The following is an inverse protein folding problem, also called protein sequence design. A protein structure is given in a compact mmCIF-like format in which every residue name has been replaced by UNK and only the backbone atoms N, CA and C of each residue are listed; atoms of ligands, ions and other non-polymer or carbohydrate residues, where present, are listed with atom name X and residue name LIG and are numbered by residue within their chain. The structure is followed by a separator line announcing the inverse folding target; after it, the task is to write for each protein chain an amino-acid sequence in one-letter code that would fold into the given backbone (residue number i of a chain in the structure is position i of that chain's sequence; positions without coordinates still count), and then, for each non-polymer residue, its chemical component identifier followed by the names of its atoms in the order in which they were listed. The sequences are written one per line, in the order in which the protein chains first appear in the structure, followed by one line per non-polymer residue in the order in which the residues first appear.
data_IF_690196968005
#
_entry.id   IF_690196968005
#
_cell.length_a   1.000
_cell.length_b   1.000
_cell.length_c   1.000
_cell.angle_alpha   90.00
_cell.angle_beta   90.00
_cell.angle_gamma   90.00
#
_symmetry.space_group_name_H-M   'P 1'
#
loop_
_entity.id
_entity.type
_entity.pdbx_description
1 polymer ?
#
# COMPACT_ATOMS: atom_id res chain seq x y z
N UNK A 1 -32.85 -41.59 14.25
CA UNK A 1 -31.31 -41.83 14.09
C UNK A 1 -30.62 -41.19 12.20
N UNK A 2 -30.26 -40.60 11.85
CA UNK A 2 -29.48 -39.55 12.92
C UNK A 2 -29.18 -38.36 12.44
N UNK A 3 -29.37 -37.15 12.77
CA UNK A 3 -29.25 -35.84 12.26
C UNK A 3 -28.16 -35.44 11.93
N UNK A 4 -27.60 -34.72 10.29
CA UNK A 4 -26.70 -33.96 10.02
C UNK A 4 -27.02 -32.77 9.90
N UNK A 5 -26.38 -32.17 11.03
CA UNK A 5 -26.57 -30.70 10.91
C UNK A 5 -25.48 -30.22 10.35
N UNK A 6 -25.23 -29.60 9.13
CA UNK A 6 -24.45 -28.59 8.47
C UNK A 6 -24.08 -27.35 9.13
N UNK A 7 -23.03 -27.39 10.34
CA UNK A 7 -22.73 -26.44 11.07
C UNK A 7 -22.11 -25.33 9.90
N UNK A 8 -22.31 -24.56 9.10
CA UNK A 8 -21.29 -23.06 8.25
C UNK A 8 -20.91 -22.40 9.84
N UNK A 9 -19.71 -22.65 10.16
CA UNK A 9 -19.01 -21.77 10.74
C UNK A 9 -18.15 -20.82 10.28
N UNK A 10 -18.46 -19.55 10.63
CA UNK A 10 -18.34 -18.41 10.02
C UNK A 10 -17.04 -18.20 10.89
N UNK A 11 -16.02 -18.37 9.98
CA UNK A 11 -14.88 -17.76 10.83
C UNK A 11 -15.01 -16.47 10.34
N UNK A 12 -15.00 -15.90 11.61
CA UNK A 12 -14.95 -14.26 11.90
C UNK A 12 -13.44 -14.24 11.88
N UNK A 13 -12.72 -14.11 11.14
CA UNK A 13 -10.94 -13.62 11.07
C UNK A 13 -11.02 -12.05 12.02
N UNK A 14 -11.00 -12.16 12.73
CA UNK A 14 -10.40 -11.34 13.98
C UNK A 14 -9.19 -10.84 13.12
N UNK A 15 -9.43 -9.33 12.77
CA UNK A 15 -7.84 -8.91 12.04
C UNK A 15 -7.15 -8.46 13.96
N UNK A 16 -6.53 -9.51 13.94
CA UNK A 16 -5.37 -8.99 14.55
C UNK A 16 -4.48 -8.19 14.24
N UNK A 17 -4.92 -7.07 15.48
CA UNK A 17 -4.34 -5.58 15.47
C UNK A 17 -2.63 -5.67 15.28
N UNK A 18 -2.52 -5.78 14.15
CA UNK A 18 -1.09 -5.73 13.60
C UNK A 18 -0.37 -4.15 14.53
N UNK A 19 -0.20 -4.40 15.78
CA UNK A 19 1.04 -3.88 16.64
C UNK A 19 2.39 -3.43 16.29
N UNK A 20 2.56 -2.80 15.23
CA UNK A 20 3.42 -2.65 14.71
C UNK A 20 4.45 -1.88 15.88
N UNK A 21 5.78 -2.43 16.14
CA UNK A 21 6.58 -1.87 17.10
C UNK A 21 6.57 -0.24 17.95
N UNK A 22 6.53 0.00 19.31
CA UNK A 22 6.88 1.25 19.62
C UNK A 22 8.31 1.54 19.34
N UNK A 23 8.13 2.54 18.24
CA UNK A 23 8.67 3.43 18.09
C UNK A 23 8.33 4.75 18.68
N UNK A 24 8.95 5.41 19.22
CA UNK A 24 8.70 6.91 19.15
C UNK A 24 8.04 7.42 17.72
N UNK A 25 6.68 7.71 18.28
CA UNK A 25 6.15 8.11 16.61
C UNK A 25 6.59 8.92 15.90
N UNK A 26 7.57 9.70 15.82
CA UNK A 26 8.43 10.34 15.40
C UNK A 26 7.86 10.50 13.73
N UNK A 27 7.56 11.66 12.96
CA UNK A 27 7.20 11.60 11.99
C UNK A 27 8.42 11.45 10.81
N UNK A 28 8.00 10.66 9.70
CA UNK A 28 9.13 10.48 8.90
C UNK A 28 9.60 11.71 8.25
N UNK A 29 10.88 11.92 8.10
CA UNK A 29 11.40 13.09 7.18
C UNK A 29 11.44 12.62 5.57
N UNK A 30 11.47 13.91 5.08
CA UNK A 30 11.34 14.09 3.65
C UNK A 30 12.58 13.98 3.44
N UNK A 31 12.78 12.99 2.19
CA UNK A 31 13.92 12.34 1.34
C UNK A 31 14.63 11.50 2.49
N UNK A 32 13.94 10.43 3.34
CA UNK A 32 14.75 9.93 4.40
C UNK A 32 13.53 8.39 4.18
N UNK A 33 14.67 7.23 3.62
CA UNK A 33 14.41 6.05 3.91
C UNK A 33 13.40 5.52 4.94
N UNK A 34 12.07 5.07 4.92
CA UNK A 34 11.50 4.96 6.09
C UNK A 34 11.19 3.52 6.44
N UNK A 35 11.00 2.30 5.07
CA UNK A 35 11.17 1.14 4.70
C UNK A 35 11.99 0.52 3.94
N UNK A 36 13.02 -0.39 4.47
CA UNK A 36 13.51 -1.19 3.85
C UNK A 36 13.09 -2.43 4.29
N UNK A 37 12.42 -3.51 3.18
CA UNK A 37 12.40 -5.04 2.80
C UNK A 37 13.48 -5.34 2.02
N UNK A 38 13.60 -6.50 2.26
CA UNK A 38 14.96 -7.08 0.93
C UNK A 38 14.94 -6.80 0.20
N UNK A 39 14.06 -6.87 -0.64
CA UNK A 39 14.18 -6.03 -2.23
C UNK A 39 13.89 -4.87 -2.52
N UNK A 40 13.36 -4.16 -1.52
CA UNK A 40 12.98 -3.18 -1.63
C UNK A 40 13.03 -2.12 -0.47
N UNK A 41 13.50 -0.56 -0.71
CA UNK A 41 13.41 0.48 -0.55
C UNK A 41 12.66 1.80 -0.59
N UNK A 42 11.93 2.00 0.39
CA UNK A 42 10.58 3.03 0.30
C UNK A 42 11.38 4.45 1.16
N UNK A 43 11.49 5.61 0.44
CA UNK A 43 11.59 7.26 0.86
C UNK A 43 10.19 7.99 0.64
N UNK A 44 10.19 8.56 1.71
CA UNK A 44 9.05 9.93 1.34
C UNK A 44 9.99 10.93 0.56
N UNK A 45 9.48 11.67 -0.89
CA UNK A 45 10.25 12.12 -1.22
C UNK A 45 9.70 14.07 -0.80
N UNK A 46 8.46 14.34 -1.16
CA UNK A 46 7.63 15.31 -1.19
C UNK A 46 5.78 15.46 -0.56
N UNK A 47 5.90 16.29 -0.08
CA UNK A 47 4.64 16.50 0.54
C UNK A 47 4.48 18.17 0.68
N UNK A 48 3.20 17.78 -0.43
CA UNK A 48 2.85 19.04 -0.99
C UNK A 48 1.34 19.47 -0.59
N UNK A 49 0.85 20.54 0.09
CA UNK A 49 0.09 21.22 0.21
C UNK A 49 -0.55 22.14 -0.87
N UNK A 50 -1.51 22.07 -1.71
CA UNK A 50 -1.87 22.92 -2.84
C UNK A 50 -3.28 23.31 -2.23
N UNK A 51 -4.35 24.39 -1.65
CA UNK A 51 -5.49 24.80 -1.25
C UNK A 51 -5.96 23.48 -0.56
N UNK A 52 -7.28 22.69 -1.06
CA UNK A 52 -7.80 21.75 -0.03
C UNK A 52 -6.76 20.36 -0.44
N UNK A 53 -6.06 20.52 -1.35
CA UNK A 53 -5.34 19.35 -1.86
C UNK A 53 -3.76 19.26 -1.11
N UNK A 54 -3.86 17.66 -0.98
CA UNK A 54 -2.54 17.17 -0.47
C UNK A 54 -1.92 16.01 -1.13
N UNK A 55 -0.94 16.29 -2.04
CA UNK A 55 -0.10 15.29 -2.29
C UNK A 55 1.13 15.02 -1.90
N UNK A 56 1.57 13.71 -1.51
CA UNK A 56 1.97 12.86 -0.91
C UNK A 56 3.16 12.10 -2.50
N UNK A 57 4.16 12.18 -2.19
CA UNK A 57 4.93 11.17 -3.07
C UNK A 57 6.25 10.59 -2.40
N UNK A 58 6.10 9.42 -2.97
CA UNK A 58 7.09 8.33 -2.37
C UNK A 58 7.40 7.63 -3.34
N UNK A 59 9.21 7.63 -2.90
CA UNK A 59 10.21 7.15 -4.09
C UNK A 59 9.83 5.64 -3.45
N UNK A 60 9.93 4.42 -4.12
CA UNK A 60 10.28 3.04 -4.18
C UNK A 60 11.21 2.89 -4.86
N UNK A 61 12.05 1.80 -4.78
CA UNK A 61 13.31 1.39 -5.21
C UNK A 61 13.94 -0.22 -5.45
N UNK A 62 13.51 -0.69 -6.23
CA UNK A 62 14.31 -2.13 -6.25
C UNK A 62 15.85 -2.50 -5.66
N UNK A 63 15.84 -3.19 -4.88
CA UNK A 63 17.18 -3.91 -4.46
C UNK A 63 17.82 -4.74 -5.02
N UNK A 64 16.37 -5.92 -5.43
CA UNK A 64 16.90 -6.80 -5.59
C UNK A 64 17.62 -7.22 -6.72
N UNK A 65 18.27 -8.35 -7.16
CA UNK A 65 18.92 -8.73 -7.93
C UNK A 65 18.50 -8.76 -9.22
N UNK A 66 17.15 -8.58 -9.87
CA UNK A 66 16.49 -8.95 -11.67
C UNK A 66 15.49 -7.86 -10.94
N UNK A 67 14.59 -7.67 -11.81
CA UNK A 67 13.47 -7.31 -12.31
C UNK A 67 12.73 -7.44 -11.40
N UNK A 68 11.43 -6.57 -10.78
CA UNK A 68 10.37 -6.99 -9.58
C UNK A 68 9.48 -6.40 -9.81
N UNK A 69 8.53 -7.30 -10.11
CA UNK A 69 6.78 -6.56 -10.24
C UNK A 69 6.72 -5.90 -8.51
N UNK A 70 5.71 -4.94 -8.92
CA UNK A 70 4.69 -3.77 -7.92
C UNK A 70 3.34 -3.23 -8.18
N UNK A 71 2.56 -3.53 -7.12
CA UNK A 71 1.43 -3.24 -7.37
C UNK A 71 0.69 -2.54 -6.44
N UNK A 72 -0.41 -1.51 -5.99
CA UNK A 72 -0.86 -1.33 -5.30
C UNK A 72 -2.28 -2.16 -4.82
N UNK A 73 -2.43 -2.89 -3.77
CA UNK A 73 -3.32 -3.91 -3.69
C UNK A 73 -4.15 -3.43 -2.30
N UNK A 74 -5.42 -3.98 -2.14
CA UNK A 74 -6.58 -3.56 -1.21
C UNK A 74 -6.88 -4.90 -0.62
N UNK A 75 -7.12 -5.24 0.31
CA UNK A 75 -6.99 -5.98 1.43
C UNK A 75 -6.88 -7.06 1.40
N UNK A 76 -6.83 -8.17 1.37
CA UNK A 76 -6.40 -10.09 1.47
C UNK A 76 -6.02 -9.68 0.24
N UNK A 77 -5.16 -9.00 -1.08
CA UNK A 77 -5.29 -9.72 -2.36
C UNK A 77 -4.08 -10.50 -2.01
N UNK A 78 -4.14 -11.31 -3.35
CA UNK A 78 -3.94 -13.05 -3.68
C UNK A 78 -3.58 -12.14 -5.39
N UNK A 79 -2.48 -12.75 -5.65
CA UNK A 79 -2.58 -12.45 -7.16
C UNK A 79 -2.88 -13.82 -7.87
N UNK A 80 -3.85 -14.07 -8.70
CA UNK A 80 -4.44 -15.04 -9.29
C UNK A 80 -3.26 -15.71 -10.28
N UNK A 81 -2.87 -16.86 -10.11
CA UNK A 81 -2.23 -17.40 -11.16
C UNK A 81 -3.06 -18.29 -11.87
N UNK A 82 -2.87 -17.79 -12.84
CA UNK A 82 -3.84 -19.38 -14.39
C UNK A 82 -3.02 -19.90 -14.84
N UNK A 83 -3.36 -20.85 -15.43
CA UNK A 83 -2.55 -21.78 -16.26
C UNK A 83 -3.55 -21.32 -17.81
N UNK A 84 -2.54 -21.31 -18.95
CA UNK A 84 -3.41 -20.68 -20.28
C UNK A 84 -3.10 -21.81 -20.77
N UNK A 85 -4.06 -22.04 -22.00
CA UNK A 85 -4.13 -23.02 -22.89
C UNK A 85 -2.76 -23.75 -23.45
N UNK A 86 -1.64 -22.84 -23.70
CA UNK A 86 -0.83 -23.16 -23.93
C UNK A 86 0.38 -23.95 -23.25
N UNK A 87 -0.07 -24.00 -21.65
CA UNK A 87 0.32 -24.63 -20.58
C UNK A 87 1.33 -23.62 -19.71
N UNK A 88 1.12 -22.26 -20.38
CA UNK A 88 2.36 -21.10 -19.29
C UNK A 88 1.43 -20.64 -18.50
N UNK A 89 2.00 -20.59 -17.72
CA UNK A 89 1.48 -19.42 -16.00
C UNK A 89 1.50 -18.01 -16.07
N UNK A 90 0.22 -17.66 -16.25
CA UNK A 90 0.35 -16.32 -15.98
C UNK A 90 -0.07 -15.79 -14.68
N UNK A 91 0.12 -14.90 -14.19
CA UNK A 91 -0.50 -14.01 -12.57
C UNK A 91 -0.38 -12.83 -13.34
N UNK A 92 -2.18 -12.37 -12.46
CA UNK A 92 -2.42 -11.24 -12.75
C UNK A 92 -3.05 -10.23 -11.43
N UNK A 93 -2.75 -9.09 -11.13
CA UNK A 93 -3.83 -8.64 -10.04
C UNK A 93 -4.89 -8.99 -9.78
N UNK A 94 -5.02 -8.85 -8.43
CA UNK A 94 -6.50 -9.44 -8.32
C UNK A 94 -7.36 -8.25 -6.92
N UNK A 95 -7.15 -6.86 -7.30
CA UNK A 95 -7.37 -5.84 -6.47
C UNK A 95 -9.21 -5.99 -5.82
N UNK A 96 -9.02 -5.86 -4.14
CA UNK A 96 -10.43 -5.53 -4.03
C UNK A 96 -11.06 -4.02 -3.92
N UNK A 97 -11.50 -3.49 -4.82
CA UNK A 97 -11.87 -2.39 -5.28
C UNK A 97 -12.81 -1.61 -4.28
N UNK A 98 -13.45 -2.20 -2.92
CA UNK A 98 -13.91 -2.41 -1.82
C UNK A 98 -13.25 -1.02 -0.60
N UNK A 99 -11.93 -1.52 -0.78
CA UNK A 99 -10.53 -0.86 0.03
C UNK A 99 -10.12 0.03 -0.85
N UNK A 100 -10.02 1.09 -0.25
CA UNK A 100 -9.67 2.46 -1.18
C UNK A 100 -7.42 2.09 -0.80
N UNK A 101 -7.13 1.98 -2.04
CA UNK A 101 -5.68 1.70 -2.13
C UNK A 101 -4.38 2.49 -1.34
N UNK A 102 -4.69 3.91 -0.93
CA UNK A 102 -4.45 5.01 0.11
C UNK A 102 -5.43 5.11 0.49
N UNK A 103 -5.06 5.35 2.27
CA UNK A 103 -5.85 6.59 3.19
C UNK A 103 -4.62 7.49 3.54
N UNK A 104 -5.28 8.70 3.94
CA UNK A 104 -4.80 9.55 5.48
C UNK A 104 -5.91 9.45 6.48
N UNK A 105 -5.26 9.13 7.05
CA UNK A 105 -6.11 9.05 8.48
C UNK A 105 -5.58 10.33 9.94
N UNK A 106 -6.31 11.78 10.01
CA UNK A 106 -5.38 12.42 10.80
C UNK A 106 -5.50 11.60 11.86
N UNK A 107 -4.72 12.70 12.16
CA UNK A 107 -3.91 12.14 13.69
C UNK A 107 -4.59 12.82 14.81
N UNK A 108 -4.98 13.87 14.55
CA UNK A 108 -5.75 14.41 15.95
C UNK A 108 -7.17 14.06 15.73
N UNK A 109 -7.72 13.16 14.71
CA UNK A 109 -9.06 13.38 14.61
C UNK A 109 -9.54 11.80 13.96
N UNK A 110 -10.95 11.49 14.01
CA UNK A 110 -11.13 10.45 13.48
C UNK A 110 -11.33 10.30 11.64
N UNK A 111 -11.04 11.83 11.40
CA UNK A 111 -11.33 11.79 9.66
C UNK A 111 -10.24 11.07 8.89
N UNK A 112 -10.96 10.31 7.98
CA UNK A 112 -10.08 9.60 6.96
C UNK A 112 -10.45 10.17 5.53
N UNK A 113 -9.25 10.57 4.81
CA UNK A 113 -9.22 10.89 3.68
C UNK A 113 -8.94 9.82 2.73
N UNK A 114 -9.92 9.18 1.46
CA UNK A 114 -9.32 8.52 0.24
C UNK A 114 -8.49 9.16 -0.61
N UNK A 115 -7.58 8.41 -1.25
CA UNK A 115 -6.37 8.70 -2.36
C UNK A 115 -7.66 8.76 -3.82
N UNK A 116 -7.20 10.70 -4.26
CA UNK A 116 -8.57 10.40 -5.25
C UNK A 116 -7.99 10.23 -6.88
N UNK A 117 -6.69 9.95 -6.75
CA UNK A 117 -5.90 9.95 -7.94
C UNK A 117 -5.06 9.43 -7.27
N UNK A 118 -3.98 8.18 -8.38
CA UNK A 118 -2.57 7.89 -7.83
C UNK A 118 -1.74 7.58 -9.61
N UNK A 119 -0.45 8.44 -8.89
CA UNK A 119 0.22 8.13 -10.17
C UNK A 119 1.27 7.58 -9.43
N UNK A 120 1.70 6.81 -10.86
CA UNK A 120 3.58 6.10 -11.10
C UNK A 120 3.11 4.71 -10.22
N UNK A 121 2.19 4.14 -9.84
CA UNK A 121 2.02 3.06 -9.21
C UNK A 121 0.81 2.56 -10.23
N UNK A 122 0.51 1.25 -10.57
CA UNK A 122 -0.83 0.70 -10.91
C UNK A 122 -1.41 -0.08 -9.68
N UNK A 123 -2.83 -0.39 -9.55
CA UNK A 123 -3.50 -0.91 -8.47
C UNK A 123 -3.88 -2.20 -8.95
N UNK A 124 -4.24 -2.56 -10.98
CA UNK A 124 -4.93 -3.11 -12.00
C UNK A 124 -3.89 -4.07 -12.72
N UNK A 125 -2.75 -3.44 -12.94
CA UNK A 125 -1.24 -3.99 -13.57
C UNK A 125 -0.19 -3.91 -12.66
N UNK A 126 0.57 -4.98 -13.34
CA UNK A 126 2.00 -5.01 -12.42
C UNK A 126 3.08 -3.38 -13.13
N UNK A 127 3.88 -2.62 -12.56
CA UNK A 127 4.46 -1.93 -12.25
C UNK A 127 6.01 -2.46 -12.48
N UNK A 128 6.59 -2.92 -13.01
CA UNK A 128 7.87 -3.89 -13.51
C UNK A 128 9.07 -2.18 -12.76
N UNK A 129 10.08 -2.94 -12.06
CA UNK A 129 10.90 -2.16 -11.80
C UNK A 129 12.49 -2.79 -12.01
N UNK A 130 13.09 -1.92 -12.65
CA UNK A 130 14.20 -2.61 -13.06
C UNK A 130 15.44 -2.54 -11.29
N UNK A 131 16.62 -3.95 -11.84
CA UNK A 131 17.31 -3.62 -10.48
C UNK A 131 17.94 -2.19 -10.17
N UNK A 132 17.87 -2.57 -9.15
CA UNK A 132 18.88 -0.94 -8.61
C UNK A 132 18.16 0.41 -9.14
N UNK A 133 16.94 0.38 -9.71
CA UNK A 133 16.01 1.59 -10.04
C UNK A 133 14.88 1.50 -9.15
N UNK A 134 14.55 2.92 -9.03
CA UNK A 134 13.59 2.95 -9.02
C UNK A 134 12.28 4.13 -9.33
N UNK A 135 10.94 3.92 -8.77
CA UNK A 135 10.09 5.23 -9.53
C UNK A 135 9.28 5.99 -8.59
N UNK A 136 8.63 6.85 -8.71
CA UNK A 136 7.83 7.56 -7.72
C UNK A 136 6.60 7.32 -8.18
N UNK A 137 5.88 6.81 -6.64
CA UNK A 137 4.39 7.20 -6.83
C UNK A 137 3.67 8.44 -5.97
N UNK A 138 3.02 9.13 -6.57
CA UNK A 138 2.46 10.66 -6.15
C UNK A 138 0.74 9.81 -5.41
N UNK A 139 0.22 9.99 -4.84
CA UNK A 139 -1.12 10.14 -4.02
C UNK A 139 -1.64 11.43 -4.17
N UNK A 140 -2.62 12.04 -4.27
CA UNK A 140 -3.27 12.85 -4.30
C UNK A 140 -4.35 12.75 -3.17
N UNK A 141 -5.04 13.25 -2.61
CA UNK A 141 -6.14 13.51 -1.27
C UNK A 141 -6.71 14.93 -1.69
N UNK A 142 -8.13 14.83 -1.17
CA UNK A 142 -8.94 15.94 -0.75
C UNK A 142 -9.08 15.70 0.69
N UNK A 143 -8.47 16.95 1.57
CA UNK A 143 -8.61 17.07 2.76
C UNK A 143 -9.42 18.14 2.94
N UNK A 144 -9.72 19.25 2.09
CA UNK A 144 -10.83 20.19 2.02
C UNK A 144 -10.14 21.44 2.83
N UNK A 145 -11.02 22.70 3.46
CA UNK A 145 -10.27 23.43 4.95
C UNK A 145 -10.20 22.48 6.05
N UNK A 146 -9.90 21.45 6.19
CA UNK A 146 -9.54 20.67 7.41
C UNK A 146 -7.99 21.16 7.46
N UNK A 147 -7.89 21.64 8.80
CA UNK A 147 -6.48 22.00 9.33
C UNK A 147 -6.17 20.38 10.12
N UNK A 148 -5.19 20.11 9.41
CA UNK A 148 -4.29 18.87 9.58
C UNK A 148 -2.68 19.29 9.47
N UNK A 149 -2.44 19.06 10.99
CA UNK A 149 -0.58 18.97 11.11
C UNK A 149 -0.13 17.92 10.69
N UNK A 150 -0.66 17.09 11.26
CA UNK A 150 -0.10 15.56 11.00
C UNK A 150 -1.47 14.56 10.57
N UNK A 151 -0.89 13.37 10.01
CA UNK A 151 -1.69 12.30 9.48
C UNK A 151 -0.57 10.80 9.33
N UNK A 152 -0.98 9.93 9.76
CA UNK A 152 -0.90 8.96 8.79
C UNK A 152 -1.49 8.77 7.77
N UNK A 153 -0.45 8.15 6.56
CA UNK A 153 -0.30 7.95 4.97
C UNK A 153 -0.61 5.65 5.52
N UNK A 154 -1.01 5.63 4.73
CA UNK A 154 -1.44 4.24 4.95
C UNK A 154 -1.76 3.72 3.60
N UNK A 155 -1.24 2.24 3.27
CA UNK A 155 -1.17 2.01 1.74
C UNK A 155 -0.48 0.32 1.76
N UNK A 156 -1.27 -0.68 1.20
CA UNK A 156 -0.62 -1.65 0.88
C UNK A 156 0.01 -1.81 -0.68
N UNK A 157 1.20 -2.42 -0.56
CA UNK A 157 2.11 -2.82 -2.00
C UNK A 157 2.44 -3.72 -1.93
N UNK A 158 1.94 -4.84 -3.12
CA UNK A 158 2.52 -6.10 -3.35
C UNK A 158 3.13 -6.12 -4.51
N UNK A 159 3.95 -7.06 -4.11
CA UNK A 159 5.78 -7.45 -5.01
C UNK A 159 5.30 -8.76 -5.20
N UNK A 160 5.66 -9.65 -6.17
CA UNK A 160 5.95 -10.93 -6.71
C UNK A 160 7.06 -11.05 -6.65
N UNK A 161 7.41 -13.00 -5.82
CA UNK A 161 8.46 -13.51 -5.56
C UNK A 161 8.10 -14.49 -6.79
N UNK A 162 9.88 -14.73 -7.69
CA UNK A 162 9.94 -15.74 -8.46
C UNK A 162 9.11 -17.45 -7.72
N UNK A 163 8.33 -17.88 -8.52
CA UNK A 163 7.08 -18.81 -8.08
C UNK A 163 5.98 -18.51 -7.86
N UNK A 164 5.41 -17.15 -7.71
CA UNK A 164 3.96 -16.78 -7.43
C UNK A 164 3.97 -16.69 -6.19
N UNK A 165 4.87 -16.69 -5.25
CA UNK A 165 4.83 -16.12 -3.95
C UNK A 165 4.53 -14.07 -3.92
N UNK A 166 3.67 -14.15 -3.58
CA UNK A 166 3.02 -12.65 -2.94
C UNK A 166 3.58 -12.22 -2.14
N UNK A 167 4.53 -11.00 -1.48
CA UNK A 167 4.63 -10.15 -0.64
C UNK A 167 3.84 -8.80 -0.44
N UNK A 168 3.45 -8.79 0.69
CA UNK A 168 2.29 -7.83 1.13
C UNK A 168 3.82 -6.63 1.43
N UNK A 169 3.37 -5.61 1.54
CA UNK A 169 4.74 -4.47 2.09
C UNK A 169 3.42 -3.68 2.93
N UNK A 170 2.99 -3.42 3.92
CA UNK A 170 2.28 -2.14 4.53
C UNK A 170 2.96 -1.11 4.68
N UNK A 171 2.63 -0.25 4.26
CA UNK A 171 3.22 1.20 4.52
C UNK A 171 1.87 1.85 5.62
N UNK A 172 2.20 2.49 6.89
CA UNK A 172 1.90 3.00 7.36
C UNK A 172 2.90 4.00 8.59
N UNK A 173 2.79 5.24 7.97
CA UNK A 173 3.99 6.19 8.55
C UNK A 173 3.43 7.65 8.73
N UNK A 174 3.59 8.20 10.11
CA UNK A 174 2.75 9.50 10.43
C UNK A 174 3.89 10.34 9.63
N UNK A 175 3.22 11.37 9.15
CA UNK A 175 3.77 12.35 8.16
C UNK A 175 3.28 13.59 8.95
N UNK A 176 4.19 14.88 9.05
CA UNK A 176 3.66 16.30 8.59
C UNK A 176 3.13 17.00 7.42
N UNK A 177 1.92 17.32 8.05
CA UNK A 177 1.41 18.61 6.48
C UNK A 177 1.60 19.85 6.52
N UNK A 178 2.33 20.19 5.53
CA UNK A 178 2.70 21.30 5.44
C UNK A 178 0.91 22.61 6.11
N UNK A 179 1.41 23.66 6.34
CA UNK A 179 0.57 24.74 6.85
C UNK A 179 -0.12 24.99 5.34
N UNK A 180 -1.17 25.22 5.35
CA UNK A 180 -1.75 26.24 3.94
C UNK A 180 -1.34 27.34 3.79
#
# INVERSE_FOLDING_TARGET
MLKTLFIISILFFNFTNLSYSNETQKSVKINKTFLKDSHWNFRLKKIERINDILKISIRYSNKGAYRRPIFLAQGSTQAITSINDEGSVESNPAPNTDVPAAILKSFHSNKIFEAINIEGITIDAFTNVEKNKGKTAIFTFNIGNVEIDKAYFVSNWVTMIMRGATGVIPINILIDVPVK
#
